data_IF_188679572861
#
_entry.id   IF_188679572861
#
_cell.length_a   1.000
_cell.length_b   1.000
_cell.length_c   1.000
_cell.angle_alpha   90.00
_cell.angle_beta   90.00
_cell.angle_gamma   90.00
#
_symmetry.space_group_name_H-M   'P 1'
#
loop_
_entity.id
_entity.type
_entity.pdbx_description
1 polymer ?
#
# COMPACT_ATOMS: atom_id res chain seq x y z
N UNK A 1 18.46 9.67 -12.32
CA UNK A 1 18.77 9.96 -13.97
C UNK A 1 18.99 9.12 -14.64
N UNK A 2 19.89 7.89 -14.68
CA UNK A 2 20.33 7.15 -15.94
C UNK A 2 19.37 6.21 -15.75
N UNK A 3 18.52 5.66 -14.82
CA UNK A 3 17.73 4.64 -14.92
C UNK A 3 16.33 4.82 -15.01
N UNK A 4 15.91 6.25 -15.27
CA UNK A 4 14.91 6.65 -15.78
C UNK A 4 14.60 7.16 -17.14
N UNK A 5 16.21 7.61 -17.41
CA UNK A 5 16.21 7.81 -18.74
C UNK A 5 15.93 6.59 -19.60
N UNK A 6 16.67 5.19 -19.15
CA UNK A 6 16.79 3.51 -19.54
C UNK A 6 15.09 3.22 -19.63
N UNK A 7 14.08 3.70 -18.91
CA UNK A 7 12.87 3.34 -18.66
C UNK A 7 12.38 3.99 -19.70
N UNK A 8 12.61 5.24 -20.43
CA UNK A 8 11.90 6.01 -21.64
C UNK A 8 12.00 5.32 -22.47
N UNK A 9 12.73 4.60 -22.72
CA UNK A 9 13.26 3.60 -24.03
C UNK A 9 12.86 2.00 -24.06
N UNK A 10 12.12 2.08 -22.73
CA UNK A 10 11.94 0.19 -22.59
C UNK A 10 9.91 0.43 -22.89
N UNK A 11 9.26 0.04 -23.55
CA UNK A 11 7.36 -0.23 -24.03
C UNK A 11 7.01 -0.32 -21.83
N UNK A 12 7.55 -1.21 -21.24
CA UNK A 12 7.04 -1.70 -20.18
C UNK A 12 7.82 -1.32 -18.59
N UNK A 13 9.03 -0.78 -18.77
CA UNK A 13 9.74 -0.81 -17.68
C UNK A 13 9.28 1.01 -16.86
N UNK A 14 9.49 0.74 -15.57
CA UNK A 14 8.68 1.67 -14.54
C UNK A 14 9.84 1.67 -13.24
N UNK A 15 10.50 2.68 -13.20
CA UNK A 15 11.11 2.74 -11.63
C UNK A 15 10.41 3.32 -10.85
N UNK A 16 10.11 2.08 -9.87
CA UNK A 16 9.75 2.39 -8.62
C UNK A 16 10.50 2.92 -7.44
N UNK A 17 10.11 3.49 -6.54
CA UNK A 17 10.93 3.87 -5.49
C UNK A 17 9.96 4.20 -3.73
N UNK A 18 10.83 3.52 -2.92
CA UNK A 18 10.76 3.83 -1.50
C UNK A 18 10.89 5.36 -1.55
N UNK A 19 10.50 6.34 -1.03
CA UNK A 19 10.92 7.45 -1.53
C UNK A 19 11.08 8.25 -0.16
N UNK A 20 12.20 8.14 0.55
CA UNK A 20 12.78 8.34 1.70
C UNK A 20 13.75 9.42 1.42
N UNK A 21 14.48 9.80 2.19
CA UNK A 21 15.42 11.05 2.35
C UNK A 21 16.50 10.63 3.67
N UNK A 22 17.60 9.77 3.48
CA UNK A 22 17.67 8.90 4.62
C UNK A 22 18.67 9.77 5.60
N UNK A 23 19.30 11.24 5.33
CA UNK A 23 19.46 11.97 6.65
C UNK A 23 18.42 12.56 7.16
N UNK A 24 17.23 13.15 6.85
CA UNK A 24 16.16 13.85 7.44
C UNK A 24 15.79 12.83 8.27
N UNK A 25 15.69 11.33 7.75
CA UNK A 25 15.14 10.26 9.02
C UNK A 25 16.16 9.42 10.14
N UNK A 26 17.11 9.55 9.85
CA UNK A 26 18.51 9.24 10.56
C UNK A 26 18.07 8.87 11.89
N UNK A 27 17.80 8.06 12.70
CA UNK A 27 17.22 7.26 13.67
C UNK A 27 15.71 7.33 14.30
N UNK A 28 15.22 8.37 13.30
CA UNK A 28 13.83 7.94 13.30
C UNK A 28 12.74 6.80 13.43
N UNK A 29 11.91 6.77 14.45
CA UNK A 29 11.29 5.45 14.83
C UNK A 29 9.62 5.66 14.24
N UNK A 30 9.06 6.74 14.23
CA UNK A 30 7.56 6.95 13.62
C UNK A 30 7.30 8.24 13.31
N UNK A 31 6.11 8.60 12.71
CA UNK A 31 5.83 9.74 12.22
C UNK A 31 6.47 10.97 13.31
N UNK A 32 7.31 12.33 13.17
CA UNK A 32 7.04 13.61 13.38
C UNK A 32 5.89 14.22 13.99
N UNK A 33 5.88 14.29 15.38
CA UNK A 33 4.33 14.99 15.23
C UNK A 33 3.97 14.58 17.17
N UNK A 34 2.97 14.58 17.45
CA UNK A 34 2.44 14.61 18.67
C UNK A 34 2.99 13.35 19.25
N UNK A 35 2.37 12.09 18.94
CA UNK A 35 2.65 11.03 19.19
C UNK A 35 3.96 10.54 19.14
N UNK A 36 5.11 11.23 19.01
CA UNK A 36 6.69 10.77 18.59
C UNK A 36 7.35 11.92 20.26
N UNK A 37 6.92 13.19 20.10
CA UNK A 37 7.02 13.77 21.26
C UNK A 37 6.75 13.05 22.58
N UNK A 38 5.41 12.79 22.86
CA UNK A 38 4.47 12.19 23.79
C UNK A 38 5.25 11.04 24.21
N UNK A 39 6.00 10.06 23.00
CA UNK A 39 6.59 9.15 23.54
C UNK A 39 8.08 8.96 23.83
N UNK A 40 8.69 10.40 23.66
CA UNK A 40 9.92 10.42 23.74
C UNK A 40 10.70 9.50 22.67
N UNK A 41 9.83 10.00 21.50
CA UNK A 41 10.52 8.88 20.21
C UNK A 41 11.16 10.10 19.38
N UNK A 42 12.03 9.63 18.84
CA UNK A 42 13.03 10.32 17.46
C UNK A 42 11.71 10.49 16.62
N UNK A 43 11.38 11.35 15.83
CA UNK A 43 10.19 11.35 14.37
C UNK A 43 10.85 11.30 13.54
N UNK A 44 10.18 10.81 12.16
CA UNK A 44 10.52 11.09 10.58
C UNK A 44 9.85 12.33 9.78
N UNK A 45 10.22 12.97 9.90
CA UNK A 45 9.94 14.13 9.19
C UNK A 45 9.42 13.82 7.80
N UNK A 46 7.64 14.49 7.69
CA UNK A 46 6.73 14.32 6.51
C UNK A 46 7.99 15.08 5.25
N UNK A 47 8.59 15.81 5.41
CA UNK A 47 9.10 16.53 4.29
C UNK A 47 10.38 15.44 3.65
N UNK A 48 10.60 14.15 4.36
CA UNK A 48 11.40 13.52 3.95
C UNK A 48 10.73 12.57 3.02
N UNK A 49 9.99 11.90 2.81
CA UNK A 49 9.03 11.21 1.72
C UNK A 49 9.36 12.22 0.60
N UNK A 50 8.60 13.98 0.36
CA UNK A 50 8.28 15.14 -0.41
C UNK A 50 9.33 15.37 -1.13
N UNK A 51 10.64 14.98 -0.44
CA UNK A 51 11.66 16.22 -1.35
C UNK A 51 12.31 15.10 -2.30
N UNK A 52 11.78 13.52 -1.86
CA UNK A 52 12.56 12.66 -2.97
C UNK A 52 11.23 12.44 -3.85
N UNK A 53 10.14 12.45 -3.53
CA UNK A 53 9.09 12.63 -4.53
C UNK A 53 9.12 13.81 -5.35
N UNK A 54 9.46 14.72 -4.84
CA UNK A 54 9.59 16.17 -6.17
C UNK A 54 10.76 16.02 -6.62
N UNK A 55 11.67 15.70 -6.47
CA UNK A 55 13.19 15.70 -7.23
C UNK A 55 13.24 14.35 -8.38
N UNK A 56 12.57 13.25 -8.11
CA UNK A 56 11.99 12.42 -8.80
C UNK A 56 10.89 12.49 -9.99
N UNK A 57 9.93 13.17 -9.95
CA UNK A 57 9.71 13.66 -10.42
C UNK A 57 9.81 14.80 -11.62
N UNK A 58 10.83 15.68 -11.05
CA UNK A 58 11.04 16.33 -11.65
C UNK A 58 12.91 16.33 -12.63
N UNK A 59 12.95 15.09 -12.55
CA UNK A 59 13.70 13.91 -13.30
C UNK A 59 13.03 13.05 -14.15
N UNK A 60 11.81 12.28 -13.53
CA UNK A 60 10.98 11.86 -14.84
C UNK A 60 10.56 12.93 -16.13
N UNK A 61 9.82 14.05 -15.62
CA UNK A 61 9.46 14.81 -16.71
C UNK A 61 11.20 14.95 -17.41
N UNK A 62 11.89 15.79 -16.86
CA UNK A 62 13.02 15.96 -17.88
C UNK A 62 13.90 14.87 -18.69
N UNK A 63 13.46 13.59 -18.45
CA UNK A 63 13.84 12.38 -18.66
C UNK A 63 12.90 11.54 -19.58
N UNK A 64 11.60 12.10 -20.15
CA UNK A 64 10.42 11.46 -20.19
C UNK A 64 10.22 9.81 -19.83
N UNK A 65 11.09 9.67 -18.80
CA UNK A 65 11.28 8.12 -17.78
C UNK A 65 9.49 7.94 -17.24
N UNK A 66 9.25 7.32 -17.17
CA UNK A 66 8.34 6.29 -15.94
C UNK A 66 8.58 6.06 -14.85
N UNK A 67 8.16 7.03 -13.88
CA UNK A 67 8.20 6.82 -12.78
C UNK A 67 6.85 6.38 -11.60
N UNK A 68 7.26 5.63 -10.57
CA UNK A 68 6.52 4.91 -9.70
C UNK A 68 6.45 5.11 -8.10
N UNK A 69 5.87 6.00 -7.51
CA UNK A 69 5.85 6.26 -6.06
C UNK A 69 5.12 5.22 -5.72
N UNK A 70 5.71 4.02 -5.04
CA UNK A 70 6.00 3.68 -3.77
C UNK A 70 5.03 3.67 -2.68
N UNK A 71 3.71 3.35 -1.86
CA UNK A 71 3.26 3.28 -0.61
C UNK A 71 3.02 4.80 -0.26
N UNK A 72 2.67 5.48 -1.00
CA UNK A 72 2.72 7.20 -0.31
C UNK A 72 2.37 7.08 0.98
N UNK A 73 3.06 8.20 1.79
CA UNK A 73 2.15 7.97 3.00
C UNK A 73 1.81 9.86 3.44
N UNK A 74 2.02 10.77 2.56
CA UNK A 74 2.05 12.09 2.87
C UNK A 74 0.68 13.13 1.96
N UNK A 75 0.18 14.10 2.67
CA UNK A 75 -0.35 15.22 1.92
C UNK A 75 0.32 15.76 0.76
N UNK A 76 1.90 15.81 1.02
CA UNK A 76 2.65 16.40 0.51
C UNK A 76 3.18 15.80 -0.92
N UNK A 77 3.31 14.37 -0.83
CA UNK A 77 3.85 13.65 -1.92
C UNK A 77 2.38 13.35 -2.21
N UNK A 78 0.93 13.36 -2.34
CA UNK A 78 -0.13 13.41 -2.87
C UNK A 78 -0.31 14.78 -4.09
N UNK A 79 -0.14 16.08 -3.51
CA UNK A 79 -0.24 16.86 -3.94
C UNK A 79 1.09 17.18 -5.16
N UNK A 80 2.35 16.82 -5.14
CA UNK A 80 3.36 17.09 -5.73
C UNK A 80 3.03 15.97 -6.67
N UNK A 81 2.34 14.43 -6.88
CA UNK A 81 1.84 13.83 -7.95
C UNK A 81 0.74 14.50 -8.40
N UNK A 82 -0.34 14.78 -7.80
CA UNK A 82 -1.12 15.71 -8.54
C UNK A 82 -0.94 16.35 -9.25
N UNK A 83 0.00 17.20 -9.05
CA UNK A 83 0.90 18.52 -10.14
C UNK A 83 1.43 17.82 -11.01
N UNK A 84 2.05 17.04 -11.40
CA UNK A 84 2.95 16.17 -12.16
C UNK A 84 2.08 15.89 -12.81
N UNK A 85 0.81 15.32 -12.49
CA UNK A 85 0.10 14.52 -13.23
C UNK A 85 -0.44 15.39 -14.46
N UNK A 86 -1.26 16.36 -13.36
CA UNK A 86 -1.57 17.45 -14.54
C UNK A 86 -0.55 18.30 -15.42
N UNK A 87 0.51 18.09 -15.17
CA UNK A 87 1.51 18.56 -16.09
C UNK A 87 2.18 17.57 -17.12
N UNK A 88 1.31 16.42 -17.30
CA UNK A 88 1.82 15.25 -18.09
C UNK A 88 2.57 14.71 -17.78
N UNK A 89 3.30 14.09 -16.69
CA UNK A 89 4.90 13.71 -16.40
C UNK A 89 4.11 12.27 -16.26
N UNK A 90 4.97 11.42 -16.78
CA UNK A 90 4.56 9.85 -16.57
C UNK A 90 4.96 9.37 -15.29
N UNK A 91 3.97 9.48 -14.34
CA UNK A 91 4.05 8.97 -12.70
C UNK A 91 2.61 8.47 -12.62
N UNK A 92 2.93 7.52 -11.86
CA UNK A 92 1.76 6.89 -10.76
C UNK A 92 1.91 6.54 -9.58
N UNK A 93 1.28 6.21 -8.81
CA UNK A 93 1.49 6.62 -7.02
C UNK A 93 0.09 4.85 -6.78
N UNK A 94 0.97 4.12 -5.86
CA UNK A 94 -0.18 3.45 -5.03
C UNK A 94 0.30 4.10 -3.21
N UNK A 95 -0.43 3.56 -2.84
CA UNK A 95 -0.47 3.67 -1.33
C UNK A 95 -1.34 2.32 -1.01
N UNK A 96 -1.43 2.42 0.51
CA UNK A 96 -1.42 0.77 1.17
C UNK A 96 -2.51 1.00 2.82
N UNK A 97 -3.70 0.06 2.51
CA UNK A 97 -4.43 -0.14 3.23
C UNK A 97 -4.09 0.62 4.97
N UNK A 98 -3.01 0.53 5.25
CA UNK A 98 -2.72 1.30 6.54
C UNK A 98 -3.01 2.74 6.64
N UNK A 99 -1.72 3.21 5.29
CA UNK A 99 -2.16 4.47 5.01
C UNK A 99 -3.12 5.56 5.17
N UNK A 100 -4.19 4.62 4.34
CA UNK A 100 -5.37 5.04 3.93
C UNK A 100 -6.26 5.02 5.48
N UNK A 101 -6.54 4.15 5.95
CA UNK A 101 -7.18 4.00 7.60
C UNK A 101 -6.14 4.09 8.82
N UNK A 102 -5.37 3.75 8.82
CA UNK A 102 -4.77 3.96 10.78
C UNK A 102 -3.62 5.52 10.13
N UNK A 103 -3.54 5.91 11.81
CA UNK A 103 -3.12 7.09 12.16
C UNK A 103 -1.49 7.18 12.63
N UNK A 104 -0.88 7.80 13.11
CA UNK A 104 0.31 7.84 13.76
C UNK A 104 -0.46 7.81 15.53
N UNK A 105 -1.78 7.74 16.39
CA UNK A 105 -2.39 7.88 17.25
C UNK A 105 -2.19 5.94 17.58
N UNK A 106 -2.78 5.19 16.33
CA UNK A 106 -3.28 3.80 16.45
C UNK A 106 -1.48 3.11 16.90
N UNK A 107 -0.23 3.59 16.71
CA UNK A 107 0.91 3.31 17.00
C UNK A 107 1.23 2.69 18.82
N UNK A 108 0.53 3.94 19.53
CA UNK A 108 0.47 3.31 20.79
C UNK A 108 -0.59 2.60 21.22
N UNK A 109 -1.59 2.17 20.22
CA UNK A 109 -2.39 0.90 20.56
C UNK A 109 -1.85 -0.32 19.89
N UNK A 110 -1.24 -0.42 18.78
CA UNK A 110 -0.57 -1.29 18.32
C UNK A 110 0.56 -1.67 18.63
N UNK A 111 1.28 -0.93 19.59
CA UNK A 111 2.81 -1.14 19.45
C UNK A 111 3.86 -1.20 18.28
N UNK A 112 4.48 -2.13 18.68
CA UNK A 112 5.62 -2.71 17.37
C UNK A 112 4.92 -3.22 16.53
N UNK A 113 3.67 -3.80 16.83
CA UNK A 113 2.34 -4.08 15.24
C UNK A 113 2.12 -3.06 14.74
N UNK A 114 2.56 -1.68 15.07
CA UNK A 114 1.87 -0.24 14.61
C UNK A 114 3.33 0.66 13.64
N UNK A 115 4.69 -0.34 13.72
CA UNK A 115 5.75 0.64 13.34
C UNK A 115 5.87 -0.07 11.82
N UNK A 116 6.05 0.99 11.00
CA UNK A 116 5.90 0.48 9.28
C UNK A 116 6.87 1.83 9.01
N UNK A 117 7.26 1.62 7.63
CA UNK A 117 8.30 2.28 6.97
C UNK A 117 7.36 2.65 5.14
N UNK A 118 7.20 4.09 4.71
CA UNK A 118 7.03 4.81 5.65
C UNK A 118 6.03 4.82 6.95
N UNK A 119 5.76 5.68 7.89
CA UNK A 119 4.87 5.47 9.31
C UNK A 119 4.12 6.17 9.39
N UNK A 120 2.88 5.62 9.93
CA UNK A 120 1.38 6.01 9.86
C UNK A 120 1.73 7.27 10.24
N UNK A 121 0.74 8.23 9.42
CA UNK A 121 1.03 9.99 9.42
C UNK A 121 -0.37 10.09 10.45
N UNK A 122 -0.44 11.71 9.92
CA UNK A 122 -1.40 12.31 11.05
C UNK A 122 -3.08 12.11 10.20
N UNK A 123 -4.02 12.53 10.98
CA UNK A 123 -5.36 12.22 10.16
C UNK A 123 -5.49 13.16 8.94
N UNK A 124 -4.84 14.62 8.91
CA UNK A 124 -4.63 15.05 7.57
C UNK A 124 -4.20 14.25 6.47
N UNK A 125 -2.93 13.61 6.54
CA UNK A 125 -2.44 13.00 5.60
C UNK A 125 -3.19 12.14 4.90
N UNK A 126 -3.61 11.47 6.16
CA UNK A 126 -4.88 10.11 5.61
C UNK A 126 -6.10 10.74 4.57
N UNK A 127 -6.31 11.56 4.92
CA UNK A 127 -7.67 12.10 3.99
C UNK A 127 -7.02 12.76 2.77
N UNK A 128 -6.38 13.08 2.78
CA UNK A 128 -5.43 13.84 1.82
C UNK A 128 -5.17 12.46 0.93
N UNK A 129 -4.74 11.62 1.16
CA UNK A 129 -4.32 10.06 0.65
C UNK A 129 -6.12 9.47 0.25
N UNK A 130 -6.54 9.67 0.96
CA UNK A 130 -8.10 9.18 0.68
C UNK A 130 -8.78 10.34 -0.65
N UNK A 131 -8.28 11.24 -0.50
CA UNK A 131 -8.73 12.02 -1.62
C UNK A 131 -8.43 12.11 -3.30
N UNK A 132 -6.35 11.45 -2.94
CA UNK A 132 -5.68 11.08 -3.82
C UNK A 132 -6.38 9.76 -4.42
N UNK A 133 -7.10 9.11 -3.53
CA UNK A 133 -7.39 7.66 -4.43
C UNK A 133 -8.65 7.54 -4.87
N UNK A 134 -9.49 8.83 -4.23
CA UNK A 134 -11.07 9.08 -4.78
C UNK A 134 -10.68 9.98 -6.44
N UNK A 135 -9.60 10.96 -6.58
CA UNK A 135 -9.55 11.91 -7.55
C UNK A 135 -8.58 11.43 -8.94
N UNK A 136 -8.09 10.22 -8.77
CA UNK A 136 -7.20 9.53 -9.23
C UNK A 136 -5.98 9.74 -9.43
N UNK A 137 -5.32 10.97 -8.54
CA UNK A 137 -3.77 10.81 -8.13
C UNK A 137 -3.65 9.74 -7.39
N UNK A 138 -3.71 8.94 -7.06
CA UNK A 138 -3.14 7.27 -6.71
C UNK A 138 -4.08 6.58 -7.74
N UNK A 139 -3.47 5.41 -7.81
CA UNK A 139 -3.45 4.78 -8.86
C UNK A 139 -3.90 3.38 -8.58
N UNK A 140 -2.91 2.81 -7.41
CA UNK A 140 -2.94 1.49 -7.03
C UNK A 140 -3.27 1.48 -5.51
N UNK A 141 -3.51 0.38 -4.83
CA UNK A 141 -3.14 -0.15 -3.61
C UNK A 141 -2.24 -1.02 -3.51
N UNK A 142 -1.33 -1.26 -2.92
CA UNK A 142 -0.16 -2.05 -2.66
C UNK A 142 -0.47 -2.42 -0.85
N UNK A 143 0.12 -3.17 -0.54
CA UNK A 143 -0.07 -3.93 0.55
C UNK A 143 1.07 -3.70 1.95
N UNK A 144 2.41 -3.51 0.96
CA UNK A 144 4.13 -3.70 1.69
C UNK A 144 3.92 -4.34 2.33
N UNK A 145 3.56 -5.65 2.25
CA UNK A 145 3.41 -6.66 3.04
C UNK A 145 4.99 -6.81 3.52
N UNK A 146 5.11 -7.07 4.86
CA UNK A 146 6.07 -6.90 5.85
C UNK A 146 6.39 -8.04 7.04
N UNK A 147 6.03 -9.61 6.62
CA UNK A 147 6.72 -10.49 7.92
C UNK A 147 6.98 -9.78 8.82
N UNK A 148 7.23 -10.18 10.03
CA UNK A 148 8.24 -10.73 11.22
C UNK A 148 8.08 -11.49 12.41
N UNK A 149 9.12 -11.89 12.43
CA UNK A 149 9.12 -13.14 13.27
C UNK A 149 8.22 -12.79 15.12
N UNK A 150 7.78 -13.17 15.32
CA UNK A 150 7.31 -12.62 17.09
C UNK A 150 8.40 -12.35 17.59
N UNK A 151 9.03 -12.94 17.85
CA UNK A 151 10.61 -12.36 18.72
C UNK A 151 10.95 -11.40 18.28
N UNK A 152 11.04 -10.62 16.93
CA UNK A 152 11.34 -9.41 16.37
C UNK A 152 10.61 -8.52 16.73
N UNK A 153 9.05 -8.82 17.11
CA UNK A 153 8.28 -7.71 17.06
C UNK A 153 7.92 -7.62 19.07
N UNK A 154 8.79 -8.59 19.42
CA UNK A 154 8.60 -8.86 21.21
C UNK A 154 10.11 -8.30 21.87
N UNK A 155 9.80 -6.62 21.59
CA UNK A 155 10.93 -5.70 21.81
C UNK A 155 10.51 -4.49 21.94
N UNK A 156 11.57 -3.40 22.41
CA UNK A 156 11.05 -2.28 22.16
C UNK A 156 10.62 -1.55 20.69
N UNK A 157 9.70 -0.70 21.07
CA UNK A 157 9.08 0.08 19.31
C UNK A 157 10.71 0.83 18.66
N UNK A 158 11.72 1.51 19.78
CA UNK A 158 12.95 1.59 18.10
C UNK A 158 13.62 0.40 18.13
N UNK A 159 13.98 -0.54 18.91
CA UNK A 159 14.13 -2.09 18.14
C UNK A 159 13.38 -2.55 17.06
N UNK A 160 12.40 -2.97 17.32
CA UNK A 160 12.35 -3.33 16.56
C UNK A 160 11.48 -3.23 15.15
N UNK A 161 11.89 -4.15 13.88
CA UNK A 161 11.55 -3.80 12.89
C UNK A 161 10.44 -3.19 12.16
N UNK A 162 10.14 -2.21 11.00
CA UNK A 162 9.03 -1.73 10.62
C UNK A 162 8.12 -2.65 9.83
N UNK A 163 7.10 -3.02 9.60
CA UNK A 163 6.54 -3.14 9.26
C UNK A 163 5.37 -4.41 9.21
N UNK A 164 3.99 -4.40 8.54
CA UNK A 164 3.03 -5.03 8.68
C UNK A 164 2.66 -6.13 7.99
N UNK A 165 1.77 -6.93 8.50
CA UNK A 165 0.99 -8.11 7.63
C UNK A 165 -0.12 -7.03 6.62
N UNK A 166 -0.18 -7.23 5.29
CA UNK A 166 -1.59 -7.11 4.75
C UNK A 166 -1.98 -7.67 3.54
N UNK A 167 -1.17 -8.76 2.78
CA UNK A 167 -1.74 -9.23 1.43
C UNK A 167 -2.83 -10.44 1.62
N UNK A 168 -2.77 -11.31 2.69
CA UNK A 168 -3.90 -11.65 3.01
C UNK A 168 -5.70 -11.07 3.45
N UNK A 169 -5.29 -9.98 3.91
CA UNK A 169 -6.51 -8.53 4.57
C UNK A 169 -6.89 -7.52 3.45
N UNK A 170 -6.02 -7.39 2.51
CA UNK A 170 -6.68 -6.42 1.60
C UNK A 170 -7.35 -5.90 0.81
N UNK A 171 -8.05 -7.19 0.40
CA UNK A 171 -9.29 -6.99 0.01
C UNK A 171 -10.52 -6.64 1.02
N UNK A 172 -11.09 -7.45 1.76
CA UNK A 172 -11.37 -7.71 2.91
C UNK A 172 -11.43 -5.92 3.54
N UNK A 173 -9.90 -5.86 3.80
CA UNK A 173 -10.08 -4.31 4.75
C UNK A 173 -10.32 -3.31 3.61
N UNK A 174 -10.29 -3.34 2.82
CA UNK A 174 -10.63 -2.03 1.37
C UNK A 174 -12.11 -2.25 1.01
N UNK A 175 -12.41 -3.34 0.99
CA UNK A 175 -14.09 -3.59 0.74
C UNK A 175 -14.89 -2.99 2.33
N UNK A 176 -14.81 -3.38 3.59
CA UNK A 176 -15.49 -2.99 4.53
C UNK A 176 -15.05 -1.06 4.71
N UNK A 177 -13.74 -0.97 4.43
CA UNK A 177 -13.80 0.20 4.70
C UNK A 177 -14.66 1.73 3.64
N UNK A 178 -14.50 0.72 2.57
CA UNK A 178 -14.99 1.80 1.47
C UNK A 178 -15.93 1.38 0.75
N UNK A 179 -16.10 0.06 0.30
CA UNK A 179 -17.10 -0.60 -0.68
C UNK A 179 -18.40 -1.01 0.20
N UNK A 180 -18.38 -1.51 1.24
CA UNK A 180 -19.58 -1.12 2.39
C UNK A 180 -20.01 -0.54 2.68
N UNK A 181 -19.41 0.92 2.86
CA UNK A 181 -19.77 2.04 3.29
C UNK A 181 -20.07 3.14 2.11
N UNK A 182 -20.17 2.55 0.88
CA UNK A 182 -20.71 3.54 -0.37
C UNK A 182 -19.64 4.67 -1.14
N UNK A 183 -18.31 4.46 -0.59
CA UNK A 183 -17.35 5.39 -0.76
C UNK A 183 -16.59 5.37 -2.02
N UNK A 184 -16.64 3.85 -1.90
CA UNK A 184 -16.04 3.36 -3.56
C UNK A 184 -17.11 2.09 -4.54
N UNK A 185 -16.84 2.19 -5.51
CA UNK A 185 -17.75 1.24 -6.91
C UNK A 185 -16.82 0.17 -6.86
N UNK A 186 -17.48 -1.08 -6.97
CA UNK A 186 -17.00 -2.54 -7.32
C UNK A 186 -15.62 -2.27 -8.06
N UNK A 187 -16.03 -1.40 -9.12
CA UNK A 187 -15.41 -1.11 -10.77
C UNK A 187 -13.88 -0.79 -10.33
N UNK A 188 -14.15 0.23 -9.13
CA UNK A 188 -13.06 0.98 -8.73
C UNK A 188 -12.15 0.31 -7.59
N UNK A 189 -12.86 -0.67 -6.81
CA UNK A 189 -11.87 -1.50 -6.08
C UNK A 189 -11.36 -2.69 -6.90
N UNK A 190 -12.18 -3.06 -7.76
CA UNK A 190 -11.20 -4.12 -9.06
C UNK A 190 -9.89 -3.44 -9.56
N UNK A 191 -10.51 -2.22 -9.98
CA UNK A 191 -9.78 -1.69 -10.69
C UNK A 191 -7.84 -1.29 -9.75
N UNK A 192 -8.02 -0.73 -8.56
CA UNK A 192 -7.11 -0.22 -7.51
C UNK A 192 -6.29 -1.96 -7.19
N UNK A 193 -7.20 -2.65 -7.27
CA UNK A 193 -6.29 -4.16 -6.35
C UNK A 193 -5.56 -5.15 -7.91
N UNK A 194 -6.65 -5.09 -8.93
CA UNK A 194 -5.87 -5.57 -10.51
C UNK A 194 -5.53 -5.17 -11.44
N UNK A 195 -6.72 -4.27 -12.17
CA UNK A 195 -6.54 -3.84 -13.30
C UNK A 195 -5.41 -2.79 -13.70
N UNK A 196 -5.24 -1.88 -12.26
CA UNK A 196 -4.23 -0.59 -12.59
C UNK A 196 -3.09 -1.34 -12.27
N UNK A 197 -2.86 -1.97 -11.12
CA UNK A 197 -1.69 -2.57 -10.75
C UNK A 197 -0.97 -3.40 -11.69
N UNK A 198 -1.50 -4.34 -12.72
CA UNK A 198 -0.98 -4.66 -14.05
C UNK A 198 -0.36 -4.34 -14.78
N UNK A 199 -1.54 -3.52 -14.87
CA UNK A 199 -0.99 -1.82 -16.20
C UNK A 199 0.23 -1.37 -15.73
N UNK A 200 0.47 -1.05 -14.20
CA UNK A 200 1.54 -0.18 -14.62
C UNK A 200 2.75 -1.17 -14.36
N UNK A 201 2.68 -2.34 -13.60
CA UNK A 201 3.70 -3.55 -13.99
C UNK A 201 4.04 -3.96 -15.10
N UNK A 202 2.97 -3.84 -16.52
CA UNK A 202 3.43 -4.19 -17.74
C UNK A 202 2.66 -5.63 -17.71
N UNK A 203 2.30 -6.25 -16.79
CA UNK A 203 1.85 -7.38 -16.78
C UNK A 203 0.06 -8.17 -17.74
N UNK A 204 0.69 -8.54 -18.65
CA UNK A 204 -0.66 -8.89 -19.68
C UNK A 204 -1.61 -9.77 -19.74
N UNK A 205 -0.38 -10.79 -18.56
CA UNK A 205 -1.37 -11.96 -18.29
C UNK A 205 -2.25 -11.92 -17.06
N UNK A 206 -2.26 -10.67 -16.11
CA UNK A 206 -2.59 -10.45 -15.23
C UNK A 206 -3.84 -9.22 -15.66
N UNK A 207 -5.09 -9.26 -14.30
CA UNK A 207 -5.66 -8.07 -14.80
C UNK A 207 -6.57 -7.88 -15.79
N UNK A 208 -7.01 -8.68 -16.29
CA UNK A 208 -7.81 -9.05 -17.59
C UNK A 208 -8.99 -9.05 -17.24
N UNK A 209 -9.97 -9.02 -18.36
CA UNK A 209 -11.51 -9.04 -18.35
C UNK A 209 -11.01 -10.90 -19.07
N UNK A 210 -11.97 -11.55 -17.86
CA UNK A 210 -12.62 -12.70 -18.20
C UNK A 210 -13.06 -13.08 -19.86
N UNK A 211 -11.96 -13.73 -20.22
CA UNK A 211 -12.50 -14.09 -22.25
C UNK A 211 -11.98 -15.72 -22.26
N UNK A 212 -12.95 -16.18 -23.35
CA UNK A 212 -12.10 -17.41 -23.40
C UNK A 212 -11.12 -17.42 -24.35
N UNK A 213 -10.00 -18.27 -24.15
CA UNK A 213 -8.99 -18.34 -24.26
C UNK A 213 -7.97 -17.18 -23.45
N UNK A 214 -8.26 -16.76 -22.25
CA UNK A 214 -7.29 -16.39 -21.60
C UNK A 214 -6.52 -17.04 -20.04
N UNK A 215 -5.58 -16.72 -19.56
CA UNK A 215 -5.16 -17.36 -19.08
C UNK A 215 -6.04 -17.66 -17.43
N UNK A 216 -6.55 -18.27 -17.22
CA UNK A 216 -7.38 -18.58 -15.82
C UNK A 216 -6.71 -18.31 -14.37
N UNK A 217 -6.22 -16.87 -14.18
CA UNK A 217 -6.28 -16.12 -13.05
C UNK A 217 -7.19 -15.52 -12.10
N UNK A 218 -7.52 -16.06 -11.36
CA UNK A 218 -9.14 -15.53 -11.02
C UNK A 218 -9.05 -15.65 -9.65
N UNK A 219 -9.80 -14.72 -8.96
CA UNK A 219 -10.11 -14.95 -7.22
C UNK A 219 -11.66 -14.69 -7.08
N UNK A 220 -12.16 -15.38 -6.91
CA UNK A 220 -13.62 -15.69 -6.51
C UNK A 220 -13.93 -15.06 -4.67
N UNK A 221 -14.66 -13.46 -4.77
CA UNK A 221 -14.72 -12.94 -3.74
C UNK A 221 -15.96 -13.12 -3.37
N UNK A 222 -16.56 -13.41 -2.10
CA UNK A 222 -17.84 -13.44 -1.07
C UNK A 222 -17.61 -11.74 -0.62
N UNK A 223 -18.71 -11.09 -1.29
CA UNK A 223 -18.90 -9.59 -0.14
C UNK A 223 -19.81 -9.57 0.84
N UNK A 224 -20.25 -10.58 1.41
CA UNK A 224 -21.14 -10.83 2.62
C UNK A 224 -20.74 -11.60 3.74
N UNK A 225 -19.55 -12.17 2.94
CA UNK A 225 -18.54 -13.03 3.96
C UNK A 225 -18.36 -12.09 5.41
N UNK A 226 -18.76 -12.46 6.51
CA UNK A 226 -17.97 -11.54 7.57
C UNK A 226 -16.90 -12.37 8.42
N UNK A 227 -15.86 -12.02 8.78
CA UNK A 227 -15.00 -12.51 9.56
C UNK A 227 -14.22 -11.82 10.41
N UNK A 228 -12.97 -12.55 11.14
CA UNK A 228 -11.87 -11.82 12.13
C UNK A 228 -10.92 -12.47 12.01
N UNK A 229 -10.00 -11.92 11.30
CA UNK A 229 -8.33 -12.28 11.18
C UNK A 229 -8.03 -12.54 12.45
N UNK A 230 -7.65 -13.99 13.24
CA UNK A 230 -7.22 -13.82 14.10
C UNK A 230 -5.49 -14.66 14.32
N UNK A 231 -4.97 -14.37 15.19
CA UNK A 231 -3.94 -15.45 15.16
C UNK A 231 -3.88 -16.95 14.71
N UNK A 232 -3.13 -17.41 13.89
CA UNK A 232 -3.22 -18.92 12.75
C UNK A 232 -4.31 -18.77 12.21
N UNK A 233 -5.42 -17.97 11.79
CA UNK A 233 -6.39 -17.71 10.58
C UNK A 233 -5.78 -17.52 9.80
N UNK A 234 -4.51 -16.79 9.28
CA UNK A 234 -3.44 -16.50 8.12
C UNK A 234 -2.84 -17.48 7.84
N UNK A 235 -2.53 -17.74 6.64
CA UNK A 235 -1.07 -18.55 6.06
C UNK A 235 0.20 -17.79 6.46
N UNK A 236 -0.01 -16.90 7.11
CA UNK A 236 1.44 -16.01 6.62
C UNK A 236 1.91 -16.63 8.93
N UNK A 237 2.86 -16.91 9.18
CA UNK A 237 3.71 -17.54 10.24
C UNK A 237 3.91 -16.21 11.25
N UNK A 238 3.71 -15.05 10.85
CA UNK A 238 3.59 -14.18 11.50
C UNK A 238 2.31 -13.52 12.31
N UNK A 239 2.72 -12.36 13.63
CA UNK A 239 1.88 -12.20 14.16
C UNK A 239 1.50 -10.62 14.14
N UNK A 240 2.33 -9.60 13.15
CA UNK A 240 2.21 -8.23 13.16
C UNK A 240 1.30 -7.94 12.02
N UNK A 241 -0.24 -8.49 12.21
CA UNK A 241 -1.34 -8.03 11.72
C UNK A 241 -2.03 -7.03 12.28
N UNK A 242 -2.13 -6.03 11.48
CA UNK A 242 -2.62 -4.65 12.29
C UNK A 242 -4.27 -4.30 12.58
N UNK A 243 -4.68 -5.11 11.41
CA UNK A 243 -6.55 -5.99 11.64
C UNK A 243 -6.63 -7.00 12.63
N UNK A 244 -5.63 -8.13 13.98
CA UNK A 244 -6.26 -8.79 14.07
C UNK A 244 -7.13 -8.04 15.35
N UNK A 245 -8.44 -9.36 15.20
CA UNK A 245 -9.38 -9.19 15.97
C UNK A 245 -10.66 -8.18 15.31
N UNK A 246 -9.96 -7.24 14.31
CA UNK A 246 -11.31 -6.23 13.59
C UNK A 246 -12.26 -7.03 12.76
N UNK A 247 -13.36 -6.92 13.02
CA UNK A 247 -14.58 -7.46 12.13
C UNK A 247 -13.97 -6.77 10.62
N UNK A 248 -13.73 -7.68 9.63
CA UNK A 248 -14.11 -7.72 8.35
C UNK A 248 -15.37 -8.28 7.72
N UNK A 249 -15.65 -7.42 6.60
CA UNK A 249 -16.58 -7.91 5.56
C UNK A 249 -15.86 -8.06 4.09
N UNK A 250 -16.36 -9.06 3.82
CA UNK A 250 -15.89 -9.52 2.13
C UNK A 250 -14.34 -10.99 2.23
N UNK A 251 -14.22 -11.64 1.57
CA UNK A 251 -13.62 -12.26 1.90
C UNK A 251 -13.33 -13.36 0.64
N UNK A 252 -11.84 -13.52 0.09
CA UNK A 252 -11.50 -14.41 -0.92
C UNK A 252 -11.92 -15.59 -0.60
N UNK A 253 -12.65 -16.42 -1.83
CA UNK A 253 -13.09 -17.79 -0.99
C UNK A 253 -12.47 -18.95 -2.05
N UNK A 254 -12.07 -18.29 -3.06
CA UNK A 254 -11.30 -19.53 -4.24
C UNK A 254 -10.03 -18.94 -4.72
N UNK A 255 -8.85 -19.34 -5.48
CA UNK A 255 -7.85 -18.62 -6.06
C UNK A 255 -7.72 -19.63 -7.08
N UNK A 256 -8.02 -19.28 -8.14
CA UNK A 256 -7.19 -19.70 -9.58
C UNK A 256 -5.86 -19.33 -10.07
N UNK A 257 -4.84 -20.29 -10.03
CA UNK A 257 -4.00 -19.50 -11.00
C UNK A 257 -3.04 -20.59 -12.12
N UNK A 258 -3.02 -19.87 -13.22
CA UNK A 258 -2.83 -20.39 -14.61
C UNK A 258 -3.80 -21.44 -14.87
N UNK A 259 -4.90 -21.27 -14.01
CA UNK A 259 -6.36 -22.48 -14.48
C UNK A 259 -5.94 -23.91 -13.39
N UNK A 260 -5.15 -23.70 -12.18
CA UNK A 260 -5.38 -24.11 -11.15
C UNK A 260 -5.76 -24.05 -9.56
N UNK A 261 -6.53 -24.59 -9.23
CA UNK A 261 -7.30 -24.19 -7.91
C UNK A 261 -5.99 -24.47 -6.66
N UNK A 262 -5.73 -23.25 -6.24
CA UNK A 262 -4.76 -23.24 -5.23
C UNK A 262 -5.72 -22.41 -3.66
N UNK A 263 -7.05 -21.93 -3.54
CA UNK A 263 -7.47 -21.82 -2.88
C UNK A 263 -8.89 -22.40 -2.96
N UNK A 264 -9.21 -23.16 -1.78
CA UNK A 264 -10.75 -23.14 -1.72
C UNK A 264 -11.13 -23.21 -0.44
N UNK A 265 -12.67 -22.38 -0.63
CA UNK A 265 -13.09 -22.04 0.62
C UNK A 265 -12.39 -21.48 1.81
N UNK A 266 -11.49 -20.63 1.26
CA UNK A 266 -10.51 -19.46 1.74
C UNK A 266 -9.56 -20.21 2.41
N UNK A 267 -8.96 -21.90 2.36
CA UNK A 267 -7.80 -22.78 2.55
C UNK A 267 -7.14 -22.95 1.50
N UNK A 268 -5.50 -22.96 1.66
CA UNK A 268 -4.95 -23.79 0.79
C UNK A 268 -5.02 -24.89 -0.26
N UNK A 269 -5.01 -25.42 -1.16
CA UNK A 269 -5.08 -26.79 -1.31
C UNK A 269 -4.07 -27.48 -2.48
#
# INVERSE_FOLDING_TARGET
>A
EQALIASSRLPVSVISRHAEHSEMVDGGIINEGAVSARLGLKGRPREAEAVIVERDLRLAAATNGRYHVLHMSTSLATELVRLAKSSGVKVTSEVTPQHLILTEEDVERLGTSGKMNPPLRTTPDVEALRVGLFDGTIDAIATDHAPHSPESKDVSLSAAPPGMLGVETVASVIWTEFVETGLMTLDRFVALLSTEPARIAGLTSQGQHLKTGAVANIAIFDPQERWVPERGSLQSKSANNPWQGKDLIGRVRHTICRGKLVVADSVLV
#
